data_IF_451058904171
#
_entry.id   IF_451058904171
#
_cell.length_a   1.000
_cell.length_b   1.000
_cell.length_c   1.000
_cell.angle_alpha   90.00
_cell.angle_beta   90.00
_cell.angle_gamma   90.00
#
_symmetry.space_group_name_H-M   'P 1'
#
loop_
_entity.id
_entity.type
_entity.pdbx_description
1 polymer ?
#
# COMPACT_ATOMS: atom_id res chain seq x y z
N UNK A 1 -36.62 -5.34 -5.95
CA UNK A 1 -35.24 -4.99 -5.71
C UNK A 1 -34.23 -6.55 -5.02
N UNK A 2 -33.35 -7.13 -5.49
CA UNK A 2 -32.97 -8.40 -5.15
C UNK A 2 -31.98 -8.25 -4.38
N UNK A 3 -32.34 -8.41 -3.12
CA UNK A 3 -30.94 -8.51 -1.77
C UNK A 3 -29.77 -9.56 -2.74
N UNK A 4 -28.81 -8.36 -2.92
CA UNK A 4 -27.66 -9.49 -3.18
C UNK A 4 -27.30 -10.01 -1.78
N UNK A 5 -26.49 -11.26 -1.69
CA UNK A 5 -26.03 -11.07 -0.39
C UNK A 5 -24.69 -10.26 -0.02
N UNK A 6 -24.45 -10.28 1.29
CA UNK A 6 -24.23 -9.32 1.33
C UNK A 6 -22.56 -9.19 1.88
N UNK A 7 -22.30 -11.05 1.42
CA UNK A 7 -20.84 -11.72 1.41
C UNK A 7 -21.17 -12.59 0.33
N UNK A 8 -19.70 -13.23 0.27
CA UNK A 8 -19.38 -14.23 -1.15
C UNK A 8 -18.91 -15.13 -0.47
N UNK A 9 -19.36 -16.15 -0.84
CA UNK A 9 -18.77 -17.66 -0.12
C UNK A 9 -18.35 -18.48 -1.15
N UNK A 10 -17.21 -18.34 -1.64
CA UNK A 10 -16.20 -18.95 -2.72
C UNK A 10 -16.64 -20.76 -2.19
N UNK A 11 -16.94 -21.58 -2.49
CA UNK A 11 -17.19 -23.10 -2.56
C UNK A 11 -15.91 -23.89 -3.32
N UNK A 12 -15.35 -23.15 -3.95
CA UNK A 12 -13.85 -23.88 -4.78
C UNK A 12 -12.93 -23.39 -3.82
N UNK A 13 -12.97 -22.20 -2.92
CA UNK A 13 -11.79 -22.08 -2.17
C UNK A 13 -12.16 -21.77 -0.54
N UNK A 14 -13.16 -21.80 -0.24
CA UNK A 14 -13.79 -21.79 0.98
C UNK A 14 -13.39 -20.32 1.32
N UNK A 15 -13.43 -19.48 0.77
CA UNK A 15 -12.76 -18.12 0.93
C UNK A 15 -14.59 -17.18 1.22
N UNK A 16 -14.39 -16.66 2.40
CA UNK A 16 -15.89 -16.12 2.75
C UNK A 16 -14.75 -14.61 2.53
N UNK A 17 -15.77 -13.47 1.35
CA UNK A 17 -15.86 -12.48 1.57
C UNK A 17 -16.62 -11.35 1.49
N UNK A 18 -16.27 -10.12 2.13
CA UNK A 18 -17.17 -9.01 2.83
C UNK A 18 -17.01 -7.93 1.92
N UNK A 19 -17.95 -7.23 1.07
CA UNK A 19 -17.60 -5.71 0.93
C UNK A 19 -17.17 -5.06 2.25
N UNK A 20 -16.10 -3.98 1.50
CA UNK A 20 -16.21 -3.05 3.21
C UNK A 20 -15.67 -1.80 2.08
N UNK A 21 -16.16 -0.52 2.76
CA UNK A 21 -16.15 0.77 2.23
C UNK A 21 -14.80 0.73 2.92
N UNK A 22 -13.53 1.25 2.17
CA UNK A 22 -12.12 1.68 2.52
C UNK A 22 -11.68 2.81 2.56
N UNK A 23 -13.02 3.85 1.81
CA UNK A 23 -12.48 5.36 2.20
C UNK A 23 -13.94 6.08 1.29
N UNK A 24 -14.30 7.60 1.73
CA UNK A 24 -15.53 8.12 1.74
C UNK A 24 -14.61 8.68 0.65
N UNK A 25 -15.01 8.51 -0.69
CA UNK A 25 -14.51 9.49 -1.94
C UNK A 25 -14.99 11.19 -2.35
N UNK A 26 -14.51 11.90 -2.70
CA UNK A 26 -15.31 13.13 -3.21
C UNK A 26 -16.08 12.60 -4.05
N UNK A 27 -17.80 13.52 -4.69
CA UNK A 27 -18.37 13.32 -5.60
C UNK A 27 -18.19 13.19 -6.90
N UNK A 28 -16.54 13.92 -7.03
CA UNK A 28 -15.86 13.18 -8.71
C UNK A 28 -15.16 12.35 -8.63
N UNK A 29 -14.87 11.49 -7.39
CA UNK A 29 -14.43 10.27 -7.82
C UNK A 29 -13.28 10.49 -7.06
N UNK A 30 -12.42 11.26 -6.52
CA UNK A 30 -11.07 11.67 -6.24
C UNK A 30 -10.61 11.62 -4.43
N UNK A 31 -9.94 11.12 -4.48
CA UNK A 31 -9.00 10.77 -2.44
C UNK A 31 -9.69 12.64 -2.35
N UNK A 32 -10.42 12.88 -1.12
CA UNK A 32 -10.59 14.30 -0.51
C UNK A 32 -9.09 14.36 0.30
N UNK A 33 -8.29 15.55 -0.64
CA UNK A 33 -6.94 15.96 -0.15
C UNK A 33 -7.54 17.48 0.55
N UNK A 34 -7.09 18.15 1.73
CA UNK A 34 -7.88 19.47 2.03
C UNK A 34 -6.91 20.58 1.68
N UNK A 35 -7.69 21.60 0.75
CA UNK A 35 -7.49 22.34 0.36
C UNK A 35 -6.01 23.56 0.80
N UNK A 36 -5.62 23.20 2.19
CA UNK A 36 -4.51 23.67 3.14
C UNK A 36 -2.91 23.29 2.44
N UNK A 37 -3.58 21.96 1.26
CA UNK A 37 -2.06 20.72 1.30
C UNK A 37 -1.16 21.39 0.04
N UNK A 38 -0.13 21.86 0.07
CA UNK A 38 0.76 21.78 -0.92
C UNK A 38 1.80 21.22 -1.50
N UNK A 39 1.87 19.75 -0.55
CA UNK A 39 2.61 19.12 -1.17
C UNK A 39 2.08 17.87 -1.15
N UNK A 40 1.85 16.91 -2.27
CA UNK A 40 1.48 15.27 -2.08
C UNK A 40 1.91 14.62 -1.95
N UNK A 41 2.35 13.00 -1.00
CA UNK A 41 3.34 12.19 -0.65
C UNK A 41 2.46 11.04 -1.29
N UNK A 42 3.04 9.96 -2.14
CA UNK A 42 2.32 8.83 -2.18
C UNK A 42 3.36 7.76 -1.58
N UNK A 43 3.00 6.83 -0.94
CA UNK A 43 3.96 5.72 -0.50
C UNK A 43 3.35 4.31 -0.74
N UNK A 44 3.81 3.37 -1.25
CA UNK A 44 3.49 2.08 -2.34
C UNK A 44 4.08 1.13 -1.54
N UNK A 45 3.56 0.25 -0.85
CA UNK A 45 3.76 -1.03 -0.04
C UNK A 45 4.24 -0.45 1.53
N UNK A 46 3.25 0.38 1.94
CA UNK A 46 3.44 0.52 3.50
C UNK A 46 3.88 -0.73 4.22
N UNK A 47 4.80 -0.81 4.69
CA UNK A 47 4.46 -1.78 6.24
C UNK A 47 4.37 -1.16 7.41
N UNK A 48 4.74 -2.34 8.36
CA UNK A 48 4.44 -1.62 9.92
C UNK A 48 5.29 -0.65 10.10
N UNK A 49 6.48 -0.27 9.69
CA UNK A 49 7.95 0.11 9.88
C UNK A 49 8.30 1.48 9.02
N UNK A 50 8.62 1.66 9.39
CA UNK A 50 9.74 2.86 8.69
C UNK A 50 8.48 3.78 7.64
N UNK A 51 7.28 3.91 8.19
CA UNK A 51 6.22 4.76 7.44
C UNK A 51 6.53 5.80 6.98
N UNK A 52 5.98 6.59 5.85
CA UNK A 52 6.08 8.12 5.89
C UNK A 52 5.25 9.16 6.60
N UNK A 53 4.02 8.69 7.16
CA UNK A 53 3.49 9.38 8.61
C UNK A 53 4.35 9.33 10.08
N UNK A 54 5.00 8.20 10.02
CA UNK A 54 5.86 8.95 11.18
C UNK A 54 7.24 9.61 10.40
N UNK A 55 8.22 9.45 9.11
CA UNK A 55 9.63 9.65 8.84
C UNK A 55 9.24 10.77 8.38
N UNK A 56 8.18 11.41 7.43
CA UNK A 56 8.34 12.51 6.51
C UNK A 56 7.28 12.89 6.71
N UNK A 57 6.45 12.81 7.10
CA UNK A 57 5.25 13.89 7.55
C UNK A 57 5.38 14.97 8.77
N UNK A 58 6.05 14.37 9.64
CA UNK A 58 6.23 15.88 10.53
C UNK A 58 7.46 16.95 10.27
N UNK A 59 8.01 16.16 9.05
CA UNK A 59 9.47 17.69 8.57
C UNK A 59 8.74 18.08 7.53
N UNK A 60 7.50 18.09 7.00
CA UNK A 60 6.33 18.77 6.05
C UNK A 60 5.13 18.44 6.37
N UNK A 61 4.76 20.13 7.00
CA UNK A 61 3.67 20.16 7.79
C UNK A 61 2.59 20.93 6.47
N UNK A 62 2.49 20.78 5.67
CA UNK A 62 1.38 20.97 4.87
C UNK A 62 1.91 20.00 3.51
N UNK A 63 1.92 18.78 4.00
CA UNK A 63 1.90 17.83 3.34
C UNK A 63 0.69 16.91 3.60
N UNK A 64 0.16 16.17 2.72
CA UNK A 64 -0.76 15.01 2.37
C UNK A 64 -0.28 13.59 2.02
N UNK A 65 -0.59 12.94 3.17
CA UNK A 65 -0.23 11.28 2.64
C UNK A 65 -1.16 10.62 2.25
N UNK A 66 -0.88 9.87 0.68
CA UNK A 66 -1.68 8.77 0.39
C UNK A 66 -0.51 7.20 -0.09
N UNK A 67 -1.43 6.44 1.34
CA UNK A 67 -0.44 5.37 1.28
C UNK A 67 -1.19 4.31 1.07
N UNK A 68 -0.68 3.37 0.37
CA UNK A 68 -1.00 1.59 0.03
C UNK A 68 -0.52 0.12 0.80
N UNK A 69 -1.07 -0.32 1.73
CA UNK A 69 -0.95 -1.60 2.60
C UNK A 69 -1.73 -3.07 1.94
N UNK A 70 -1.19 -3.28 1.37
CA UNK A 70 -2.44 -4.72 0.60
C UNK A 70 -2.97 -5.82 1.90
N UNK A 71 -1.81 -6.19 2.61
CA UNK A 71 -2.14 -6.93 4.03
C UNK A 71 -3.45 -6.18 4.85
N UNK A 72 -4.17 -6.62 4.94
CA UNK A 72 -5.58 -6.19 5.51
C UNK A 72 -5.37 -6.24 7.29
N UNK A 73 -4.47 -7.23 7.78
CA UNK A 73 -4.26 -7.10 9.19
C UNK A 73 -2.92 -6.06 9.30
N UNK A 74 -2.16 -5.14 8.65
CA UNK A 74 -1.64 -4.88 8.56
C UNK A 74 -2.04 -3.07 8.12
N UNK A 75 -2.79 -2.76 7.07
CA UNK A 75 -3.69 -1.80 7.01
C UNK A 75 -4.45 -1.47 8.33
N UNK A 76 -5.72 -2.19 8.76
CA UNK A 76 -5.85 -2.33 9.93
C UNK A 76 -4.65 -1.77 11.28
N UNK A 77 -3.41 -2.13 11.55
CA UNK A 77 -2.76 -2.07 12.39
C UNK A 77 -2.35 -0.22 12.05
N UNK A 78 -2.35 0.23 10.99
CA UNK A 78 -1.68 1.39 10.43
C UNK A 78 -2.97 2.51 10.81
N UNK A 79 -4.38 1.77 10.50
CA UNK A 79 -5.34 3.00 10.52
C UNK A 79 -5.77 3.11 11.57
N UNK A 80 -5.54 1.85 12.61
CA UNK A 80 -5.40 2.19 14.58
C UNK A 80 -4.54 2.81 15.26
N UNK A 81 -3.25 3.46 14.39
CA UNK A 81 -2.33 3.74 14.67
C UNK A 81 -2.42 4.90 15.75
N UNK A 82 -2.66 5.54 15.28
CA UNK A 82 -3.51 7.30 15.86
C UNK A 82 -5.21 7.46 16.14
N UNK A 83 -5.66 5.76 16.38
CA UNK A 83 -6.89 5.84 16.80
C UNK A 83 -6.88 6.35 18.07
N UNK A 84 -8.61 7.26 19.04
CA UNK A 84 -8.44 7.65 19.70
C UNK A 84 -9.89 6.42 20.39
N UNK A 85 -9.49 6.64 21.98
CA UNK A 85 -10.27 5.46 22.40
C UNK A 85 -11.86 6.04 22.65
N UNK A 86 -12.54 5.44 21.58
CA UNK A 86 -14.25 6.00 22.16
C UNK A 86 -14.77 7.03 21.06
N UNK A 87 -13.82 7.56 19.93
CA UNK A 87 -13.95 8.59 18.72
C UNK A 87 -14.13 7.37 17.80
N UNK A 88 -15.02 7.57 16.94
CA UNK A 88 -15.28 7.25 15.79
C UNK A 88 -14.72 7.87 14.60
N UNK A 89 -13.38 7.71 13.88
CA UNK A 89 -12.93 7.98 12.76
C UNK A 89 -13.43 7.68 11.44
N UNK A 90 -12.77 8.54 10.19
CA UNK A 90 -13.36 8.28 9.23
C UNK A 90 -11.99 6.76 8.61
N UNK A 91 -13.44 5.89 8.29
CA UNK A 91 -12.84 4.65 7.39
C UNK A 91 -11.13 4.89 6.11
N UNK A 92 -10.20 4.78 6.22
CA UNK A 92 -9.12 5.03 5.30
C UNK A 92 -8.34 5.75 6.07
N UNK A 93 -8.67 7.16 6.73
CA UNK A 93 -7.76 8.47 7.37
C UNK A 93 -6.68 7.61 8.42
N UNK A 94 -5.61 7.50 8.55
CA UNK A 94 -4.57 6.72 8.90
C UNK A 94 -3.79 8.19 10.09
N UNK A 95 -4.08 9.20 9.26
CA UNK A 95 -3.53 10.66 9.58
C UNK A 95 -4.33 11.52 9.58
N UNK A 96 -4.37 13.29 10.73
CA UNK A 96 -5.10 14.05 10.07
C UNK A 96 -5.16 14.39 8.97
N UNK A 97 -3.68 14.28 7.96
CA UNK A 97 -3.09 14.88 6.85
C UNK A 97 -2.91 13.51 5.71
N UNK A 98 -3.27 12.30 6.32
CA UNK A 98 -3.01 10.98 5.19
C UNK A 98 -4.23 9.78 5.79
N UNK A 99 -4.21 9.43 4.20
CA UNK A 99 -5.05 8.46 4.32
C UNK A 99 -4.19 7.14 3.44
N UNK A 100 -5.02 6.28 4.13
CA UNK A 100 -4.55 4.86 3.80
C UNK A 100 -5.40 3.68 3.44
N UNK A 101 -5.03 2.68 2.45
CA UNK A 101 -5.60 1.99 1.60
C UNK A 101 -5.32 0.64 1.38
N UNK A 102 -6.23 -0.36 1.70
CA UNK A 102 -5.41 -1.91 1.61
C UNK A 102 -5.20 -2.44 0.13
N UNK A 103 -4.80 -1.70 -1.06
CA UNK A 103 -4.76 -1.88 -2.14
C UNK A 103 -3.57 -2.19 -2.47
N UNK A 104 -3.13 -3.16 -3.25
CA UNK A 104 -1.85 -3.62 -3.75
C UNK A 104 -1.45 -2.30 -5.16
N UNK A 105 -0.82 -1.88 -5.32
CA UNK A 105 -0.68 -1.01 -6.12
C UNK A 105 0.61 -2.07 -7.37
N UNK A 106 -0.04 -2.44 -8.63
CA UNK A 106 0.13 -3.16 -9.44
C UNK A 106 0.19 -2.57 -10.94
N UNK A 107 0.49 -3.44 -12.08
CA UNK A 107 0.40 -3.30 -13.67
C UNK A 107 -1.03 -3.40 -13.81
N UNK A 108 -2.03 -3.99 -13.39
CA UNK A 108 -3.67 -4.05 -13.51
C UNK A 108 -4.75 -3.97 -12.61
N UNK A 109 -5.41 -3.95 -12.73
CA UNK A 109 -6.88 -3.87 -11.32
C UNK A 109 -7.47 -5.15 -11.31
N UNK A 110 -7.49 -5.41 -10.13
CA UNK A 110 -8.75 -6.66 -9.93
C UNK A 110 -8.11 -7.39 -8.37
N UNK A 111 -8.58 -8.64 -8.27
CA UNK A 111 -8.39 -9.31 -7.03
C UNK A 111 -6.81 -10.41 -7.73
N UNK A 112 -5.42 -10.42 -7.19
CA UNK A 112 -4.34 -10.95 -7.18
C UNK A 112 -3.86 -11.24 -6.41
N UNK A 113 -3.20 -12.79 -6.27
CA UNK A 113 -2.31 -13.19 -5.38
C UNK A 113 -1.40 -12.47 -4.30
N UNK A 114 -1.21 -12.15 -3.29
CA UNK A 114 -0.02 -11.67 -2.66
C UNK A 114 0.32 -12.59 -1.78
N UNK A 115 1.90 -12.76 -1.93
CA UNK A 115 3.13 -13.57 -1.16
C UNK A 115 2.85 -13.29 -0.20
N UNK A 116 2.66 -13.79 1.20
CA UNK A 116 2.96 -13.09 2.34
C UNK A 116 4.11 -14.01 3.26
N UNK A 117 5.08 -12.66 3.39
CA UNK A 117 6.36 -13.52 3.94
C UNK A 117 6.04 -13.26 5.61
N UNK A 118 7.42 -14.33 6.45
CA UNK A 118 7.25 -14.04 8.49
C UNK A 118 7.35 -12.38 8.27
N UNK A 119 8.07 -11.87 7.84
CA UNK A 119 7.97 -10.58 7.70
C UNK A 119 6.71 -9.87 6.54
N UNK A 120 6.31 -8.60 7.26
CA UNK A 120 5.61 -8.18 6.20
C UNK A 120 6.45 -7.06 5.15
N UNK A 121 6.69 -6.82 5.58
CA UNK A 121 8.24 -6.03 4.73
C UNK A 121 8.86 -6.49 3.83
N UNK A 122 8.52 -7.80 3.70
CA UNK A 122 9.27 -8.67 2.95
C UNK A 122 7.90 -9.20 2.13
N UNK A 123 6.66 -9.24 2.00
CA UNK A 123 5.97 -9.48 1.14
C UNK A 123 5.84 -8.97 -0.08
N UNK A 124 4.97 -9.71 -0.82
CA UNK A 124 5.14 -8.42 -2.38
C UNK A 124 4.35 -9.65 -3.43
N UNK A 125 3.81 -9.01 -4.39
CA UNK A 125 2.66 -9.10 -5.70
C UNK A 125 3.65 -10.31 -6.53
N UNK A 126 5.24 -10.57 -6.27
CA UNK A 126 5.99 -11.34 -6.72
C UNK A 126 6.18 -12.83 -5.72
N UNK A 127 6.28 -13.86 -5.80
CA UNK A 127 6.50 -14.87 -5.43
C UNK A 127 8.33 -14.65 -4.86
N UNK A 128 8.47 -14.91 -3.91
CA UNK A 128 9.79 -14.26 -3.21
C UNK A 128 10.26 -16.01 -3.35
N UNK A 129 11.94 -16.08 -4.11
CA UNK A 129 12.46 -17.37 -4.52
C UNK A 129 14.12 -16.85 -3.58
N UNK A 130 14.13 -18.24 -2.84
CA UNK A 130 15.51 -17.75 -2.38
C UNK A 130 17.13 -17.49 -3.49
N UNK A 131 17.21 -16.62 -2.70
CA UNK A 131 18.07 -16.00 -3.50
C UNK A 131 19.41 -17.12 -3.86
N UNK A 132 19.54 -17.63 -5.68
CA UNK A 132 20.42 -18.29 -5.88
C UNK A 132 22.28 -17.87 -5.74
N UNK A 133 22.11 -16.59 -5.91
CA UNK A 133 23.32 -15.31 -5.65
C UNK A 133 23.66 -14.66 -5.06
N UNK A 134 24.52 -13.86 -5.03
CA UNK A 134 24.84 -12.65 -4.19
C UNK A 134 24.93 -12.69 -2.64
N UNK A 135 25.31 -11.93 -2.34
CA UNK A 135 25.53 -11.58 -0.82
C UNK A 135 24.37 -12.07 -0.08
N UNK A 136 22.57 -11.89 -0.49
CA UNK A 136 21.87 -12.11 -0.12
C UNK A 136 21.58 -13.83 0.67
N UNK A 137 22.67 -14.60 -0.32
CA UNK A 137 22.06 -15.95 -0.46
C UNK A 137 22.25 -16.46 1.30
N UNK A 138 23.66 -15.57 1.40
CA UNK A 138 24.09 -16.36 2.95
C UNK A 138 23.56 -15.41 4.16
N UNK A 139 22.35 -14.81 3.83
CA UNK A 139 21.57 -14.05 4.62
C UNK A 139 20.98 -14.81 5.74
N UNK A 140 21.11 -15.29 6.52
CA UNK A 140 20.43 -15.89 7.26
C UNK A 140 19.14 -15.06 7.58
N UNK A 141 19.23 -13.66 7.80
CA UNK A 141 16.97 -12.91 8.07
C UNK A 141 16.83 -13.16 6.35
N UNK A 142 17.48 -12.85 5.71
CA UNK A 142 16.69 -12.89 4.40
C UNK A 142 15.94 -14.52 4.07
N UNK A 143 17.01 -15.40 4.13
CA UNK A 143 16.47 -16.48 3.92
C UNK A 143 15.47 -17.64 4.95
N UNK A 144 15.36 -16.87 6.00
CA UNK A 144 14.35 -17.26 7.07
C UNK A 144 13.60 -16.51 7.26
N UNK A 145 12.78 -14.78 6.79
CA UNK A 145 12.35 -14.17 7.02
C UNK A 145 11.95 -13.33 5.69
N UNK A 146 12.45 -13.52 4.41
CA UNK A 146 12.07 -12.83 3.73
C UNK A 146 12.05 -13.95 1.51
N UNK A 147 12.57 -15.00 1.79
CA UNK A 147 12.60 -16.36 0.98
C UNK A 147 11.65 -16.85 1.44
N UNK A 148 10.49 -17.12 2.09
CA UNK A 148 9.40 -18.15 2.33
C UNK A 148 8.09 -17.21 2.49
N UNK A 149 7.29 -17.79 1.51
CA UNK A 149 6.00 -17.37 1.77
C UNK A 149 5.11 -18.64 2.75
N UNK A 150 4.61 -17.86 3.32
CA UNK A 150 3.98 -18.21 5.19
C UNK A 150 2.09 -18.42 4.21
N UNK A 151 1.63 -17.58 3.86
CA UNK A 151 0.76 -17.94 3.23
C UNK A 151 0.54 -17.03 1.85
N UNK A 152 -0.96 -17.58 0.80
CA UNK A 152 -0.84 -16.47 -0.29
C UNK A 152 -2.82 -16.20 -0.09
N UNK A 153 -2.17 -14.96 -0.05
CA UNK A 153 -3.59 -13.82 0.03
C UNK A 153 -4.18 -13.48 -1.29
N UNK A 154 -5.64 -13.00 -1.60
CA UNK A 154 -5.88 -12.63 -2.64
C UNK A 154 -6.59 -11.02 -2.07
N UNK A 155 -6.08 -10.33 -2.82
CA UNK A 155 -5.95 -9.03 -2.39
C UNK A 155 -6.30 -8.08 -3.66
N UNK A 156 -7.27 -6.52 -3.40
CA UNK A 156 -7.62 -6.05 -4.01
C UNK A 156 -5.98 -5.30 -4.77
N UNK A 157 -6.20 -5.35 -6.24
CA UNK A 157 -4.80 -4.39 -6.64
C UNK A 157 -5.90 -3.21 -7.85
N UNK A 158 -5.00 -1.85 -7.57
CA UNK A 158 -5.03 -0.54 -8.55
C UNK A 158 -3.56 -0.73 -9.28
N UNK A 159 -3.83 -0.21 -10.09
CA UNK A 159 -3.02 0.72 -11.37
C UNK A 159 -2.62 2.16 -10.77
N UNK A 160 -0.94 2.20 -10.56
CA UNK A 160 -0.53 3.37 -10.39
C UNK A 160 -1.22 4.83 -11.15
N UNK A 161 -1.31 4.71 -12.15
CA UNK A 161 -2.03 5.40 -13.40
C UNK A 161 -3.09 5.75 -12.04
N UNK A 162 -4.27 4.85 -12.72
CA UNK A 162 -5.78 5.16 -11.80
C UNK A 162 -5.55 6.35 -10.48
N UNK A 163 -4.22 5.99 -9.61
CA UNK A 163 -4.01 6.56 -8.48
C UNK A 163 -3.54 8.04 -8.64
N UNK A 164 -2.80 8.59 -9.60
CA UNK A 164 -2.08 9.41 -10.09
C UNK A 164 -3.23 10.46 -11.08
N UNK A 165 -3.81 10.04 -12.20
CA UNK A 165 -4.75 10.38 -12.73
C UNK A 165 -6.37 10.66 -12.71
N UNK A 166 -6.87 10.10 -11.54
CA UNK A 166 -7.79 9.94 -11.70
C UNK A 166 -8.33 9.86 -10.00
N UNK A 167 -8.13 9.30 -9.47
CA UNK A 167 -8.02 9.44 -7.87
C UNK A 167 -7.03 10.91 -7.53
N UNK A 168 -6.17 11.41 -7.86
CA UNK A 168 -5.58 12.68 -7.45
C UNK A 168 -5.50 13.60 -8.67
N UNK A 169 -5.80 12.96 -9.62
CA UNK A 169 -6.40 14.72 -10.32
C UNK A 169 -6.41 15.74 -9.98
N UNK A 170 -5.47 16.86 -10.22
CA UNK A 170 -5.40 18.11 -10.45
C UNK A 170 -4.34 18.22 -9.06
N UNK A 171 -3.78 17.66 -8.09
CA UNK A 171 -3.02 17.52 -7.22
C UNK A 171 -1.39 16.61 -8.33
N UNK A 172 -0.09 17.90 -8.32
CA UNK A 172 0.97 17.43 -8.11
C UNK A 172 1.66 16.58 -6.87
N UNK A 173 2.29 14.84 -7.65
CA UNK A 173 2.81 14.13 -6.71
C UNK A 173 4.07 15.03 -5.97
N UNK A 174 4.34 15.23 -5.04
CA UNK A 174 6.11 15.94 -4.84
C UNK A 174 6.71 14.52 -4.62
N UNK A 175 6.43 13.92 -4.15
CA UNK A 175 7.41 12.57 -3.67
C UNK A 175 6.49 11.31 -3.73
N UNK A 176 7.38 10.07 -4.11
CA UNK A 176 6.46 8.83 -4.46
C UNK A 176 8.00 7.92 -3.89
N UNK A 177 7.26 6.82 -2.63
CA UNK A 177 7.75 5.78 -2.11
C UNK A 177 7.58 4.14 -2.93
N UNK A 178 8.25 3.43 -3.39
CA UNK A 178 8.08 2.54 -3.74
C UNK A 178 8.98 1.41 -2.98
N UNK A 179 8.31 0.79 -2.19
CA UNK A 179 8.65 -0.63 -1.72
C UNK A 179 7.72 -1.82 -1.79
N UNK A 180 7.54 -2.09 -2.90
CA UNK A 180 7.00 -2.82 -3.73
C UNK A 180 7.66 -4.32 -4.05
N UNK A 181 8.61 -4.26 -3.32
CA UNK A 181 9.10 -5.38 -3.30
C UNK A 181 9.45 -6.29 -4.83
N UNK A 182 10.37 -6.16 -5.42
CA UNK A 182 10.38 -7.01 -6.69
C UNK A 182 9.60 -6.35 -7.96
N UNK A 183 7.90 -5.90 -7.38
CA UNK A 183 7.26 -5.07 -8.70
C UNK A 183 7.39 -4.00 -9.32
N UNK A 184 8.57 -2.88 -8.30
CA UNK A 184 9.19 -1.40 -8.68
C UNK A 184 9.17 -1.28 -9.67
N UNK A 185 9.43 -1.79 -10.94
CA UNK A 185 10.14 -1.57 -12.44
C UNK A 185 8.84 -1.92 -13.31
N UNK A 186 7.94 -3.01 -12.98
CA UNK A 186 6.84 -2.84 -13.31
C UNK A 186 5.34 -1.78 -13.64
N UNK A 187 5.68 -1.45 -11.42
CA UNK A 187 4.66 -0.44 -11.84
C UNK A 187 5.37 1.32 -12.31
N UNK A 188 6.57 1.28 -12.23
CA UNK A 188 6.96 2.27 -13.05
C UNK A 188 6.83 2.32 -14.56
N UNK A 189 6.57 1.22 -15.45
CA UNK A 189 6.29 0.86 -16.61
C UNK A 189 5.35 1.09 -16.85
N UNK A 190 4.29 0.72 -16.17
CA UNK A 190 3.30 0.83 -16.36
C UNK A 190 2.07 2.13 -15.61
N UNK A 191 2.85 3.27 -15.11
CA UNK A 191 2.63 3.96 -14.75
C UNK A 191 2.42 5.80 -16.76
N UNK A 192 3.31 4.56 -16.91
CA UNK A 192 3.49 5.66 -18.66
C UNK A 192 4.35 7.00 -18.33
N UNK A 193 4.49 7.96 -19.26
CA UNK A 193 5.00 8.67 -19.82
C UNK A 193 4.51 9.83 -19.27
N UNK A 194 3.61 9.65 -17.90
CA UNK A 194 2.88 11.15 -17.45
C UNK A 194 4.47 11.37 -16.49
N UNK A 195 4.50 13.13 -17.32
CA UNK A 195 5.24 13.88 -16.63
C UNK A 195 5.26 13.81 -14.86
N UNK A 196 6.23 12.98 -14.32
CA UNK A 196 6.68 12.45 -12.98
C UNK A 196 7.39 13.89 -12.43
N UNK A 197 6.38 14.71 -12.19
CA UNK A 197 6.85 16.05 -11.19
C UNK A 197 7.48 15.59 -9.90
N UNK A 198 7.75 13.80 -9.51
CA UNK A 198 8.25 13.71 -8.53
C UNK A 198 9.09 14.25 -8.51
N UNK A 199 9.53 14.59 -7.53
CA UNK A 199 11.21 15.30 -7.28
C UNK A 199 11.93 14.71 -6.96
N UNK A 200 11.74 13.33 -6.23
CA UNK A 200 12.97 12.15 -5.45
C UNK A 200 11.77 11.01 -5.34
N UNK A 201 11.95 9.55 -5.88
CA UNK A 201 11.38 8.52 -5.90
C UNK A 201 12.38 7.82 -5.01
N UNK A 202 12.04 7.60 -3.83
CA UNK A 202 13.16 6.57 -2.87
C UNK A 202 12.49 5.19 -3.15
N UNK A 203 13.51 4.16 -3.46
CA UNK A 203 12.94 2.73 -3.56
C UNK A 203 13.27 1.95 -1.88
N UNK A 204 12.54 1.24 -1.49
CA UNK A 204 12.60 0.79 -0.18
C UNK A 204 13.99 -0.16 0.20
N UNK A 205 14.80 -0.59 0.54
CA UNK A 205 15.38 -1.54 1.14
C UNK A 205 15.56 -2.10 2.41
N UNK A 206 14.84 -3.29 2.12
CA UNK A 206 14.71 -4.24 3.28
C UNK A 206 16.05 -4.63 4.36
N UNK A 207 16.16 -3.53 5.35
CA UNK A 207 16.97 -3.73 6.35
C UNK A 207 16.86 -4.69 7.03
N UNK A 208 17.94 -5.49 7.92
CA UNK A 208 17.88 -6.22 8.71
C UNK A 208 18.18 -5.66 10.17
N UNK A 209 17.33 -6.15 11.00
CA UNK A 209 17.32 -5.49 12.08
C UNK A 209 18.49 -6.04 13.02
N UNK A 210 18.97 -5.64 14.18
CA UNK A 210 19.41 -5.64 15.24
C UNK A 210 18.67 -6.30 16.32
N UNK A 211 18.21 -7.48 16.57
CA UNK A 211 17.30 -8.16 17.70
C UNK A 211 18.11 -7.74 18.68
#
# INVERSE_FOLDING_TARGET
>A
MSMSTPFLLDPATGALSVPLHVLHMSSDGRIPVPNSTKELFVEIGTNAFDTWDMQLLPKHPDAFLVAFEPLVDKWALLLARNARARVVGHLGWHHERGVILPFAVSDHEGVVPFYVSPRDGCSSLRRTHTPQHGGWKSNGFVTRACAKTVQTRMVPAITLRRVLVEWLAGWPVARLKIDAQGADLSLLAAAGQHEFGAKAVERGVARAEKE
#
